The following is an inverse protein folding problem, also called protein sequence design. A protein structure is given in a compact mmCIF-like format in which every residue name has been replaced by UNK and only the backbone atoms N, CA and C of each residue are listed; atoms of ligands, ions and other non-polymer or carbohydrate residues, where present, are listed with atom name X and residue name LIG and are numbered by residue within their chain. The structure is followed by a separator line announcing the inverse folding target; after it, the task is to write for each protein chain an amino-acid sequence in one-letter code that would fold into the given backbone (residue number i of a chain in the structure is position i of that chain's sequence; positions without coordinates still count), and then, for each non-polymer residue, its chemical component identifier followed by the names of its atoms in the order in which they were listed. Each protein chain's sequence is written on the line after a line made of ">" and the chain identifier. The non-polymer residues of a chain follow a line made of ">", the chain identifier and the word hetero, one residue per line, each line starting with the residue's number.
data_IF_667673307555
#
_entry.id   IF_667673307555
#
_cell.length_a   1.000
_cell.length_b   1.000
_cell.length_c   1.000
_cell.angle_alpha   90.00
_cell.angle_beta   90.00
_cell.angle_gamma   90.00
#
_symmetry.space_group_name_H-M   'P 1'
#
loop_
_entity.id
_entity.type
_entity.pdbx_description
1 polymer ?
#
# COMPACT_ATOMS: atom_id res chain seq x y z
N UNK A 1 31.91 6.91 16.64
CA UNK A 1 31.98 7.68 15.31
C UNK A 1 31.59 7.12 14.27
N UNK A 2 31.90 5.67 13.84
CA UNK A 2 31.11 4.56 12.85
C UNK A 2 29.04 4.80 13.22
N UNK A 3 28.81 4.91 14.53
CA UNK A 3 27.65 4.99 14.91
C UNK A 3 26.62 6.00 13.97
N UNK A 4 27.24 7.54 13.60
CA UNK A 4 26.65 8.37 13.15
C UNK A 4 26.38 8.40 11.72
N UNK A 5 27.92 7.60 11.30
CA UNK A 5 27.54 7.27 9.73
C UNK A 5 26.85 6.36 8.94
N UNK A 6 26.37 5.20 9.90
CA UNK A 6 25.11 4.29 10.02
C UNK A 6 23.92 4.96 10.15
N UNK A 7 23.44 6.01 10.84
CA UNK A 7 22.23 6.59 11.36
C UNK A 7 21.56 7.13 10.31
N UNK A 8 22.35 8.13 9.60
CA UNK A 8 21.79 8.24 8.54
C UNK A 8 21.58 7.49 7.40
N UNK A 9 22.49 6.22 6.95
CA UNK A 9 22.15 4.88 6.26
C UNK A 9 20.88 4.47 6.53
N UNK A 10 20.16 3.99 8.02
CA UNK A 10 19.85 3.60 8.54
C UNK A 10 18.26 4.53 8.00
N UNK A 11 18.26 5.78 8.13
CA UNK A 11 17.11 6.13 8.08
C UNK A 11 17.01 6.99 6.67
N UNK A 12 17.56 6.25 5.57
CA UNK A 12 17.18 6.54 4.19
C UNK A 12 16.94 5.72 3.93
N UNK A 13 17.49 4.02 4.21
CA UNK A 13 16.73 2.77 4.48
C UNK A 13 14.99 2.74 4.52
N UNK A 14 15.24 3.25 5.83
CA UNK A 14 13.77 3.84 6.29
C UNK A 14 12.94 4.55 5.53
N UNK A 15 13.23 5.41 5.02
CA UNK A 15 12.32 6.31 4.04
C UNK A 15 12.49 5.88 2.71
N UNK A 16 13.24 4.58 1.99
CA UNK A 16 13.12 4.76 1.10
C UNK A 16 12.17 3.78 0.99
N UNK A 17 12.05 2.49 2.09
CA UNK A 17 10.56 1.35 2.65
C UNK A 17 9.51 2.15 2.50
N UNK A 18 9.52 3.78 3.21
CA UNK A 18 7.72 4.33 3.10
C UNK A 18 7.67 4.54 1.64
N UNK A 19 8.72 5.14 1.35
CA UNK A 19 8.36 5.77 -0.16
C UNK A 19 7.62 4.58 -1.34
N UNK A 20 8.65 3.31 -0.81
CA UNK A 20 8.05 1.83 -1.68
C UNK A 20 6.87 1.72 -1.39
N UNK A 21 6.66 1.61 0.00
CA UNK A 21 5.16 1.31 0.38
C UNK A 21 4.00 2.70 0.38
N UNK A 22 4.52 3.58 -0.21
CA UNK A 22 3.20 4.97 -0.72
C UNK A 22 2.80 4.53 -1.85
N UNK A 23 4.05 4.64 -2.93
CA UNK A 23 4.02 4.33 -4.17
C UNK A 23 3.13 3.17 -4.32
N UNK A 24 3.29 2.06 -3.50
CA UNK A 24 2.35 0.59 -4.05
C UNK A 24 1.25 1.14 -3.44
N UNK A 25 0.74 1.50 -2.26
CA UNK A 25 -0.54 1.64 -1.37
C UNK A 25 -1.31 2.98 -2.87
N UNK A 26 -0.48 3.74 -3.34
CA UNK A 26 -1.07 4.46 -4.16
C UNK A 26 -1.76 4.18 -5.40
N UNK A 27 -0.87 2.99 -6.21
CA UNK A 27 -1.41 2.52 -6.91
C UNK A 27 -2.26 1.44 -6.50
N UNK A 28 -2.50 1.08 -5.85
CA UNK A 28 -3.51 -0.23 -4.68
C UNK A 28 -4.85 1.07 -4.55
N UNK A 29 -4.68 2.09 -4.16
CA UNK A 29 -6.29 2.59 -4.62
C UNK A 29 -6.35 3.51 -5.26
N UNK A 30 -5.77 3.65 -6.81
CA UNK A 30 -6.05 3.57 -7.79
C UNK A 30 -6.94 2.80 -8.42
N UNK A 31 -6.21 1.37 -8.14
CA UNK A 31 -7.00 0.42 -8.32
C UNK A 31 -8.39 0.05 -7.89
N UNK A 32 -8.28 0.26 -6.64
CA UNK A 32 -9.61 -0.09 -6.19
C UNK A 32 -10.44 1.35 -6.35
N UNK A 33 -10.18 2.69 -6.60
CA UNK A 33 -11.43 3.26 -7.05
C UNK A 33 -12.09 3.00 -8.30
N UNK A 34 -10.93 2.54 -9.72
CA UNK A 34 -11.53 2.32 -10.88
C UNK A 34 -12.34 0.87 -10.50
N UNK A 35 -12.08 -0.02 -9.56
CA UNK A 35 -12.72 -1.23 -9.45
C UNK A 35 -13.97 -0.97 -9.47
N UNK A 36 -14.34 0.10 -8.10
CA UNK A 36 -15.45 0.21 -7.38
C UNK A 36 -16.19 0.95 -8.85
N UNK A 37 -15.64 2.01 -9.31
CA UNK A 37 -16.23 2.64 -10.56
C UNK A 37 -16.91 1.46 -11.18
N UNK A 38 -16.31 0.41 -11.83
CA UNK A 38 -16.98 -0.49 -12.64
C UNK A 38 -18.21 -0.99 -12.18
N UNK A 39 -17.77 -1.26 -10.63
CA UNK A 39 -19.21 -2.13 -10.19
C UNK A 39 -20.25 -1.24 -10.15
N UNK A 40 -20.52 -0.07 -10.32
CA UNK A 40 -21.50 0.77 -9.88
C UNK A 40 -21.98 0.56 -11.71
N UNK A 41 -21.39 -0.07 -12.89
CA UNK A 41 -21.80 0.21 -13.79
C UNK A 41 -22.77 -1.78 -14.07
N UNK A 42 -23.47 -1.65 -14.68
CA UNK A 42 -24.12 -2.73 -15.33
C UNK A 42 -23.27 -4.08 -15.92
N UNK A 43 -22.82 -5.10 -14.69
CA UNK A 43 -22.36 -5.73 -15.46
C UNK A 43 -22.64 -7.10 -15.48
N UNK A 44 -22.13 -8.29 -16.34
CA UNK A 44 -22.41 -9.76 -16.15
C UNK A 44 -21.86 -10.34 -14.69
N UNK A 45 -22.96 -11.06 -14.34
CA UNK A 45 -22.55 -11.52 -12.64
C UNK A 45 -20.86 -12.26 -13.11
N UNK A 46 -20.74 -12.79 -14.29
CA UNK A 46 -19.19 -13.32 -13.99
C UNK A 46 -18.06 -12.44 -13.62
N UNK A 47 -18.28 -10.72 -14.33
CA UNK A 47 -17.51 -10.25 -14.12
C UNK A 47 -17.61 -9.00 -13.01
N UNK A 48 -18.44 -9.62 -12.55
CA UNK A 48 -19.68 -8.78 -10.89
C UNK A 48 -18.76 -9.71 -9.98
N UNK A 49 -18.49 -11.08 -9.75
CA UNK A 49 -18.03 -11.97 -9.11
C UNK A 49 -16.38 -11.75 -9.14
N UNK A 50 -15.96 -11.53 -10.25
CA UNK A 50 -13.99 -11.33 -10.39
C UNK A 50 -13.55 -10.00 -10.06
N UNK A 51 -14.56 -9.04 -10.00
CA UNK A 51 -14.08 -7.49 -10.11
C UNK A 51 -14.18 -7.53 -8.50
N UNK A 52 -15.27 -8.40 -8.07
CA UNK A 52 -15.54 -8.57 -6.48
C UNK A 52 -14.34 -8.77 -5.57
N UNK A 53 -13.60 -10.13 -6.01
CA UNK A 53 -12.66 -10.83 -5.67
C UNK A 53 -11.57 -9.71 -5.50
N UNK A 54 -11.54 -9.08 -6.78
CA UNK A 54 -10.23 -7.95 -6.96
C UNK A 54 -10.23 -7.36 -5.83
N UNK A 55 -11.12 -6.56 -6.23
CA UNK A 55 -11.59 -5.89 -5.06
C UNK A 55 -11.07 -5.59 -3.37
N UNK A 56 -11.31 -7.21 -3.09
CA UNK A 56 -11.23 -7.75 -2.06
C UNK A 56 -9.83 -7.64 -1.11
N UNK A 57 -9.34 -8.33 -2.47
CA UNK A 57 -7.74 -8.69 -2.61
C UNK A 57 -7.20 -7.41 -2.36
N UNK A 58 -7.20 -6.28 -3.15
CA UNK A 58 -6.75 -4.94 -3.18
C UNK A 58 -6.63 -4.78 -1.53
N UNK A 59 -7.76 -4.88 -0.97
CA UNK A 59 -8.26 -3.76 0.28
C UNK A 59 -7.67 -4.54 1.35
N UNK A 60 -7.41 -6.11 1.63
CA UNK A 60 -6.53 -6.53 2.16
C UNK A 60 -4.80 -6.34 1.60
N UNK A 61 -4.65 -6.30 0.61
CA UNK A 61 -3.31 -5.79 0.30
C UNK A 61 -3.12 -4.45 0.87
N UNK A 62 -3.97 -3.49 0.88
CA UNK A 62 -3.69 -1.98 1.24
C UNK A 62 -3.90 -2.07 2.90
N UNK A 63 -4.64 -3.04 3.54
CA UNK A 63 -4.73 -3.12 5.01
C UNK A 63 -3.26 -3.55 5.41
N UNK A 64 -2.55 -4.58 4.99
CA UNK A 64 -1.66 -5.22 5.67
C UNK A 64 -0.19 -4.10 5.59
N UNK A 65 -0.19 -3.25 4.16
CA UNK A 65 0.55 -2.30 3.68
C UNK A 65 0.62 -0.84 4.69
N UNK A 66 -0.84 -0.99 5.03
CA UNK A 66 -0.88 0.34 6.17
C UNK A 66 -0.30 0.05 7.15
N UNK A 67 -0.18 -1.02 7.87
CA UNK A 67 0.03 -1.59 8.57
C UNK A 67 1.78 -1.74 8.90
N UNK A 68 2.07 -1.83 7.23
CA UNK A 68 3.96 -1.95 7.45
C UNK A 68 4.28 -0.39 7.59
N UNK A 69 3.12 0.39 7.07
CA UNK A 69 3.62 1.63 7.15
C UNK A 69 3.69 2.48 8.30
N UNK A 70 2.53 2.22 9.34
CA UNK A 70 3.03 2.36 10.43
C UNK A 70 3.60 1.75 11.42
N UNK A 71 4.22 0.73 11.11
CA UNK A 71 5.86 0.37 11.72
C UNK A 71 6.69 0.69 11.24
N UNK A 72 6.73 1.27 10.06
CA UNK A 72 8.29 1.95 9.98
C UNK A 72 8.07 3.48 10.02
N UNK A 73 6.69 4.04 10.26
CA UNK A 73 6.64 5.71 10.61
C UNK A 73 7.00 5.63 12.20
N UNK A 74 6.67 4.52 12.62
CA UNK A 74 6.79 4.38 14.23
C UNK A 74 8.42 4.20 14.32
N UNK A 75 9.27 3.46 13.73
CA UNK A 75 10.22 3.45 13.93
C UNK A 75 11.42 4.57 13.69
N UNK A 76 11.06 5.40 12.93
CA UNK A 76 11.72 6.55 12.10
C UNK A 76 11.25 7.91 13.43
N UNK A 77 10.21 7.84 13.77
CA UNK A 77 9.75 8.76 15.07
C UNK A 77 10.94 8.25 16.17
N UNK A 78 10.71 7.06 16.49
CA UNK A 78 11.78 7.29 17.98
C UNK A 78 13.09 7.40 17.79
#
# INVERSE_FOLDING_TARGET
>A
MGVRRDEPIALKGLQRQLDELDTRMAALQSESATLEARLCTPLPPLELAELGKRLKAVSAELEALEEQWLQLSEALAA
#
